data_IF_955025694032
#
_entry.id   IF_955025694032
#
_cell.length_a   1.000
_cell.length_b   1.000
_cell.length_c   1.000
_cell.angle_alpha   90.00
_cell.angle_beta   90.00
_cell.angle_gamma   90.00
#
_symmetry.space_group_name_H-M   'P 1'
#
loop_
_entity.id
_entity.type
_entity.pdbx_description
1 polymer ?
#
# COMPACT_ATOMS: atom_id res chain seq x y z
N UNK A 1 6.28 36.26 14.46
CA UNK A 1 5.44 35.39 14.35
C UNK A 1 5.93 34.98 13.09
N UNK A 2 7.12 33.86 13.28
CA UNK A 2 7.69 33.07 12.24
C UNK A 2 6.17 31.73 11.39
N UNK A 3 6.57 32.44 10.09
CA UNK A 3 5.65 31.84 8.98
C UNK A 3 5.83 30.19 8.96
N UNK A 4 5.50 29.30 9.67
CA UNK A 4 6.02 27.85 9.42
C UNK A 4 5.62 27.73 7.77
N UNK A 5 7.03 27.82 7.15
CA UNK A 5 6.76 27.24 5.64
C UNK A 5 6.57 25.73 5.73
N UNK A 6 5.22 25.47 5.24
CA UNK A 6 4.65 23.96 5.43
C UNK A 6 5.63 23.26 4.38
N UNK A 7 6.63 22.37 4.77
CA UNK A 7 7.15 21.70 3.75
C UNK A 7 6.44 20.42 2.73
N UNK A 8 5.61 21.24 1.63
CA UNK A 8 5.13 20.37 0.78
C UNK A 8 5.47 18.53 0.39
N UNK A 9 7.34 19.00 0.09
CA UNK A 9 7.65 18.13 -0.08
C UNK A 9 7.82 17.25 1.16
N UNK A 10 8.11 16.99 2.44
CA UNK A 10 8.13 16.19 3.55
C UNK A 10 6.56 15.39 3.72
N UNK A 11 5.87 16.62 3.46
CA UNK A 11 4.55 16.11 3.35
C UNK A 11 3.73 15.07 2.17
N UNK A 12 4.22 15.21 1.40
CA UNK A 12 3.99 14.51 0.10
C UNK A 12 4.96 13.10 0.35
N UNK A 13 6.07 13.39 0.83
CA UNK A 13 6.93 12.02 1.00
C UNK A 13 6.51 11.21 1.73
N UNK A 14 5.91 11.67 3.36
CA UNK A 14 5.20 10.81 4.22
C UNK A 14 4.03 10.14 4.02
N UNK A 15 3.18 10.96 3.20
CA UNK A 15 2.06 10.54 3.16
C UNK A 15 2.27 9.05 1.75
N UNK A 16 3.11 9.02 0.87
CA UNK A 16 3.70 8.20 0.20
C UNK A 16 4.07 6.72 0.76
N UNK A 17 4.89 7.42 1.72
CA UNK A 17 5.13 5.70 2.83
C UNK A 17 4.31 5.37 3.48
N UNK A 18 3.59 6.37 3.98
CA UNK A 18 2.17 5.42 4.88
C UNK A 18 1.39 4.83 3.42
N UNK A 19 1.61 5.36 2.87
CA UNK A 19 0.27 4.31 1.51
C UNK A 19 1.23 2.98 1.19
N UNK A 20 2.73 3.39 0.80
CA UNK A 20 3.60 1.92 0.78
C UNK A 20 3.07 1.32 1.58
N UNK A 21 3.49 1.69 3.37
CA UNK A 21 3.01 0.63 3.82
C UNK A 21 1.77 -0.27 4.44
N UNK A 22 0.72 0.71 4.27
CA UNK A 22 -0.80 0.32 4.13
C UNK A 22 -0.70 -0.54 3.13
N UNK A 23 -0.47 -0.57 1.96
CA UNK A 23 -0.19 -1.46 0.42
C UNK A 23 0.19 -2.82 0.54
N UNK A 24 1.55 -2.60 1.64
CA UNK A 24 2.57 -3.82 1.37
C UNK A 24 2.09 -4.84 2.95
N UNK A 25 0.73 -3.98 3.77
CA UNK A 25 0.36 -4.88 4.42
C UNK A 25 -0.88 -5.36 4.62
N UNK A 26 -1.61 -4.86 3.14
CA UNK A 26 -2.89 -5.24 2.54
C UNK A 26 -2.43 -6.84 1.30
N UNK A 27 -1.55 -6.61 0.80
CA UNK A 27 -0.81 -7.52 -0.26
C UNK A 27 -0.47 -8.69 0.65
N UNK A 28 0.58 -8.55 1.90
CA UNK A 28 0.72 -9.42 2.81
C UNK A 28 -0.19 -10.39 3.46
N UNK A 29 -1.26 -9.23 4.12
CA UNK A 29 -2.59 -10.18 4.66
C UNK A 29 -3.09 -11.01 4.10
N UNK A 30 -3.06 -10.80 2.84
CA UNK A 30 -4.63 -11.15 1.41
C UNK A 30 -3.38 -12.48 0.74
N UNK A 31 -2.08 -12.22 1.03
CA UNK A 31 -1.47 -13.01 0.24
C UNK A 31 -1.53 -14.59 0.58
N UNK A 32 -1.88 -15.57 -0.42
CA UNK A 32 -2.26 -16.91 -0.03
C UNK A 32 -0.82 -17.92 0.15
N UNK A 33 0.07 -17.02 0.14
CA UNK A 33 1.60 -17.90 0.61
C UNK A 33 1.32 -17.54 2.38
N UNK A 34 0.69 -16.46 2.54
CA UNK A 34 0.42 -16.08 4.33
C UNK A 34 -0.41 -17.40 5.06
N UNK A 35 -1.20 -17.97 4.78
CA UNK A 35 -2.10 -18.96 4.87
C UNK A 35 -2.13 -20.44 4.54
N UNK A 36 -1.58 -20.69 6.15
CA UNK A 36 -1.35 -22.44 6.16
C UNK A 36 -2.27 -23.35 5.44
N UNK A 37 -3.32 -22.76 5.49
CA UNK A 37 -4.54 -23.78 4.77
C UNK A 37 -4.42 -23.88 3.21
N UNK A 38 -3.49 -24.96 2.48
CA UNK A 38 -3.68 -25.73 1.37
C UNK A 38 -4.61 -26.56 1.80
N UNK A 39 -5.97 -26.08 1.75
CA UNK A 39 -6.94 -26.75 1.99
C UNK A 39 -7.04 -28.11 1.14
N UNK A 40 -6.60 -29.77 1.21
CA UNK A 40 -5.57 -30.82 -0.01
C UNK A 40 -7.29 -31.49 -0.02
N UNK A 41 -8.56 -30.71 -0.19
CA UNK A 41 -9.90 -30.99 -0.50
C UNK A 41 -10.36 -32.73 -0.19
N UNK A 42 -11.14 -32.42 1.03
CA UNK A 42 -11.97 -33.84 1.36
C UNK A 42 -13.37 -34.13 0.46
N UNK A 43 -13.92 -34.65 0.43
CA UNK A 43 -15.08 -34.95 -0.13
C UNK A 43 -16.36 -34.01 0.41
N UNK A 44 -16.09 -33.26 1.22
CA UNK A 44 -17.13 -32.17 1.89
C UNK A 44 -16.64 -30.77 1.73
N UNK A 45 -15.84 -30.80 0.54
CA UNK A 45 -15.41 -29.50 0.44
C UNK A 45 -15.96 -28.38 -0.17
N UNK A 46 -16.77 -27.87 0.06
CA UNK A 46 -17.22 -26.36 -0.69
C UNK A 46 -16.38 -25.59 -1.56
N UNK A 47 -15.82 -26.01 -2.77
CA UNK A 47 -14.94 -25.57 -3.73
C UNK A 47 -15.70 -24.39 -4.40
N UNK A 48 -16.98 -24.09 -3.86
CA UNK A 48 -17.84 -23.21 -4.68
C UNK A 48 -17.58 -21.63 -3.64
N UNK A 49 -17.28 -22.27 -2.37
CA UNK A 49 -17.28 -21.11 -1.26
C UNK A 49 -15.89 -20.32 -1.00
N UNK A 50 -14.84 -21.46 -1.43
CA UNK A 50 -13.43 -21.74 -1.73
C UNK A 50 -13.09 -20.43 -3.27
N UNK A 51 -13.62 -20.38 -4.05
CA UNK A 51 -13.42 -19.66 -5.53
C UNK A 51 -13.78 -18.73 -5.04
N UNK A 52 -14.82 -18.11 -4.42
CA UNK A 52 -15.38 -16.95 -3.81
C UNK A 52 -14.68 -16.37 -3.23
N UNK A 53 -14.14 -16.62 -2.09
CA UNK A 53 -12.88 -16.37 -1.05
C UNK A 53 -11.65 -15.31 -1.78
N UNK A 54 -11.05 -16.89 -2.71
CA UNK A 54 -9.88 -16.46 -3.50
C UNK A 54 -10.30 -15.36 -4.14
N UNK A 55 -11.54 -15.34 -5.14
CA UNK A 55 -11.22 -14.20 -6.18
C UNK A 55 -11.43 -12.65 -5.36
N UNK A 56 -12.14 -12.49 -3.79
CA UNK A 56 -12.34 -11.25 -3.20
C UNK A 56 -10.52 -11.32 -2.43
N UNK A 57 -9.71 -12.40 -2.16
CA UNK A 57 -8.71 -11.67 -1.44
C UNK A 57 -7.59 -11.37 -2.79
N UNK A 58 -7.58 -12.05 -3.91
CA UNK A 58 -6.57 -11.59 -5.05
C UNK A 58 -7.05 -9.92 -5.54
N UNK A 59 -8.42 -9.56 -5.25
CA UNK A 59 -9.03 -8.46 -5.63
C UNK A 59 -8.71 -7.33 -4.23
N UNK A 60 -8.49 -8.02 -3.38
CA UNK A 60 -7.96 -7.12 -2.24
C UNK A 60 -6.36 -6.86 -2.23
N UNK A 61 -5.66 -8.14 -2.75
CA UNK A 61 -4.15 -7.67 -3.05
C UNK A 61 -3.84 -6.75 -3.94
N UNK A 62 -4.95 -6.88 -5.52
CA UNK A 62 -4.58 -5.93 -6.19
C UNK A 62 -4.68 -4.80 -6.15
N UNK A 63 -5.74 -4.68 -5.31
CA UNK A 63 -5.92 -3.09 -4.63
C UNK A 63 -4.98 -2.50 -3.66
N UNK A 64 -4.26 -3.35 -2.90
CA UNK A 64 -3.05 -3.22 -2.03
C UNK A 64 -1.75 -3.02 -3.15
N UNK A 65 -1.70 -3.58 -4.38
CA UNK A 65 -0.18 -3.19 -5.06
C UNK A 65 -0.74 -1.72 -5.93
N UNK A 66 -2.20 -1.27 -6.14
CA UNK A 66 -2.13 0.07 -6.01
C UNK A 66 -1.94 0.76 -5.59
N UNK A 67 -2.14 0.72 -4.03
CA UNK A 67 -1.88 1.96 -3.06
C UNK A 67 -0.63 1.67 -3.56
N UNK A 68 0.89 1.12 -3.24
CA UNK A 68 1.65 0.74 -3.31
C UNK A 68 2.76 1.70 -4.72
N UNK A 69 1.97 1.29 -5.65
CA UNK A 69 1.73 1.90 -6.73
C UNK A 69 1.72 3.62 -6.55
N UNK A 70 0.67 3.88 -6.00
CA UNK A 70 0.65 5.37 -5.81
C UNK A 70 1.11 5.75 -5.01
N UNK A 71 1.52 5.35 -3.60
CA UNK A 71 2.82 5.69 -2.46
C UNK A 71 3.67 5.78 -3.18
N UNK A 72 4.52 4.99 -4.07
CA UNK A 72 5.66 5.38 -4.61
C UNK A 72 5.91 6.49 -5.73
N UNK A 73 5.01 6.37 -6.86
CA UNK A 73 4.22 7.96 -7.33
C UNK A 73 4.33 9.12 -6.48
N UNK A 74 3.72 9.21 -5.74
CA UNK A 74 3.78 10.34 -4.53
C UNK A 74 4.96 10.36 -4.29
N UNK A 75 5.70 9.52 -4.18
CA UNK A 75 7.11 9.91 -3.28
C UNK A 75 7.96 10.64 -4.47
N UNK A 76 7.86 9.82 -5.54
CA UNK A 76 8.61 10.45 -7.29
C UNK A 76 8.19 11.78 -6.71
N UNK A 77 7.17 12.16 -7.15
CA UNK A 77 6.05 13.30 -7.52
C UNK A 77 6.84 14.11 -6.30
N UNK A 78 7.03 14.05 -5.23
CA UNK A 78 7.86 14.65 -4.21
C UNK A 78 9.07 15.37 -4.41
N UNK A 79 9.76 14.45 -5.02
CA UNK A 79 11.27 14.44 -5.17
C UNK A 79 11.67 16.19 -6.43
N UNK A 80 10.33 15.98 -7.34
CA UNK A 80 10.16 17.40 -8.24
C UNK A 80 9.87 19.22 -7.04
N UNK A 81 9.10 18.52 -6.16
CA UNK A 81 8.83 19.93 -5.02
C UNK A 81 9.74 20.16 -4.20
N UNK A 82 9.94 21.55 -4.98
CA UNK A 82 10.84 22.65 -4.17
C UNK A 82 11.55 22.57 -2.50
N UNK A 83 12.11 22.00 -2.60
CA UNK A 83 12.31 21.78 -0.70
C UNK A 83 12.68 23.70 -0.44
N UNK A 84 11.41 23.63 0.75
CA UNK A 84 11.73 25.24 1.48
C UNK A 84 13.38 25.21 1.60
N UNK A 85 14.21 26.02 0.85
CA UNK A 85 15.19 26.60 0.74
C UNK A 85 15.34 26.80 2.65
N UNK A 86 16.63 26.50 3.46
CA UNK A 86 16.31 27.02 4.56
C UNK A 86 17.00 28.08 4.20
N UNK A 87 16.65 29.37 4.41
CA UNK A 87 17.06 30.63 3.60
C UNK A 87 18.77 30.65 4.32
N UNK A 88 19.38 30.53 3.52
CA UNK A 88 21.24 30.88 4.38
C UNK A 88 21.32 32.39 4.45
N UNK A 89 21.35 31.66 6.20
CA UNK A 89 22.03 32.51 6.91
C UNK A 89 21.73 34.10 7.25
#
# INVERSE_FOLDING_TARGET
>A
MGSYMVDWKVIANSLGIVLTMIGVYMVYANSPINHHIIDGGSLDTDFAAIERATIRRNRLMTLGVYIVLGGSMLQLASNFLPSPSVAAA
#
